data_IF_000454479532
#
_entry.id   IF_000454479532
#
_cell.length_a   1.000
_cell.length_b   1.000
_cell.length_c   1.000
_cell.angle_alpha   90.00
_cell.angle_beta   90.00
_cell.angle_gamma   90.00
#
_symmetry.space_group_name_H-M   'P 1'
#
loop_
_entity.id
_entity.type
_entity.pdbx_description
1 polymer ?
#
# COMPACT_ATOMS: atom_id res chain seq x y z
N UNK A 1 6.84 4.41 -9.39
CA UNK A 1 5.99 4.40 -7.88
C UNK A 1 6.65 4.88 -7.01
N UNK A 2 7.51 4.36 -5.93
CA UNK A 2 8.31 5.24 -4.86
C UNK A 2 8.62 6.93 -5.24
N UNK A 3 9.10 7.03 -6.03
CA UNK A 3 9.26 8.73 -5.96
C UNK A 3 7.75 9.33 -6.59
N UNK A 4 7.08 8.97 -6.95
CA UNK A 4 5.74 9.39 -7.25
C UNK A 4 4.91 9.60 -6.12
N UNK A 5 5.02 8.51 -5.35
CA UNK A 5 4.14 8.28 -4.19
C UNK A 5 4.79 9.02 -2.93
N UNK A 6 5.86 9.26 -2.63
CA UNK A 6 6.97 10.48 -2.14
C UNK A 6 6.06 11.33 -2.61
N UNK A 7 6.52 11.95 -3.41
CA UNK A 7 6.27 12.95 -4.25
C UNK A 7 4.65 13.75 -4.23
N UNK A 8 3.77 13.17 -4.42
CA UNK A 8 1.96 13.03 -4.15
C UNK A 8 2.18 13.14 -2.53
N UNK A 9 2.26 12.66 -1.95
CA UNK A 9 2.55 12.99 -0.18
C UNK A 9 2.91 13.62 0.49
N UNK A 10 3.92 13.82 0.13
CA UNK A 10 4.79 15.20 0.47
C UNK A 10 4.11 16.72 -0.09
N UNK A 11 3.87 16.59 -1.36
CA UNK A 11 3.46 17.86 -1.96
C UNK A 11 1.86 17.86 -1.02
N UNK A 12 1.40 16.95 -0.73
CA UNK A 12 -0.09 16.43 -0.60
C UNK A 12 -0.38 17.06 1.19
N UNK A 13 0.93 16.71 1.99
CA UNK A 13 0.87 17.29 3.06
C UNK A 13 1.14 19.05 2.91
N UNK A 14 1.64 18.57 2.18
CA UNK A 14 2.23 20.53 1.97
C UNK A 14 1.08 21.46 1.36
N UNK A 15 -0.44 21.03 1.02
CA UNK A 15 -1.64 21.54 0.29
C UNK A 15 -2.44 21.56 1.34
N UNK A 16 -2.18 21.00 2.33
CA UNK A 16 -3.73 20.03 3.28
C UNK A 16 -3.16 21.01 4.67
N UNK A 17 -2.22 21.62 4.85
CA UNK A 17 -2.04 21.96 6.38
C UNK A 17 -1.53 23.58 6.07
N UNK A 18 -2.44 24.77 6.37
CA UNK A 18 -1.87 25.88 6.42
C UNK A 18 -2.98 26.12 7.62
N UNK A 19 -3.12 26.02 8.76
CA UNK A 19 -3.37 26.50 9.56
C UNK A 19 -2.88 27.36 10.33
N UNK A 20 -2.49 28.51 9.69
CA UNK A 20 -1.96 29.90 10.12
C UNK A 20 -2.63 30.72 10.70
N UNK A 21 -3.41 30.76 11.21
CA UNK A 21 -4.34 31.58 12.00
C UNK A 21 -3.94 32.31 13.19
N UNK A 22 -3.14 31.29 14.46
CA UNK A 22 -3.05 31.17 15.36
C UNK A 22 -1.63 32.21 15.88
N UNK A 23 -1.03 32.54 14.96
CA UNK A 23 0.19 33.82 15.43
C UNK A 23 -0.25 35.49 16.12
N UNK A 24 -1.48 35.55 15.87
CA UNK A 24 -2.01 36.85 16.07
C UNK A 24 -2.44 37.23 17.21
N UNK A 25 -2.75 36.51 18.40
CA UNK A 25 -2.91 36.64 19.94
C UNK A 25 -1.86 36.83 20.64
N UNK A 26 -0.42 37.72 20.29
CA UNK A 26 -0.24 38.27 21.35
C UNK A 26 -0.78 38.44 22.85
N UNK A 27 -0.38 38.71 23.92
CA UNK A 27 -1.25 39.35 24.88
C UNK A 27 -0.13 40.52 24.81
N UNK A 28 -1.28 41.37 24.72
CA UNK A 28 -0.92 43.09 25.59
C UNK A 28 0.27 42.57 25.90
N UNK A 29 1.65 43.08 26.35
CA UNK A 29 2.59 43.28 27.59
C UNK A 29 2.54 44.91 27.54
N UNK A 30 1.34 44.70 29.20
CA UNK A 30 1.10 45.82 30.08
C UNK A 30 2.99 46.46 29.81
N UNK A 31 3.12 47.82 30.11
CA UNK A 31 3.88 48.52 30.34
C UNK A 31 4.67 48.44 31.52
N UNK A 32 5.87 47.38 31.68
CA UNK A 32 6.61 47.72 32.99
C UNK A 32 6.07 48.57 33.61
N UNK A 33 5.37 48.58 35.22
CA UNK A 33 5.68 49.28 36.32
C UNK A 33 7.21 48.95 37.10
N UNK A 34 8.05 49.63 36.83
CA UNK A 34 8.94 50.07 38.20
C UNK A 34 8.71 49.57 39.40
N UNK A 35 9.03 48.60 39.91
CA UNK A 35 8.52 48.51 41.18
C UNK A 35 9.91 49.17 42.17
N UNK A 36 9.27 50.01 42.99
CA UNK A 36 10.23 50.17 44.20
C UNK A 36 10.67 49.15 45.16
N UNK A 37 12.14 49.36 46.05
CA UNK A 37 12.50 48.19 46.53
C UNK A 37 11.93 47.85 47.61
N UNK A 38 11.70 46.93 48.67
CA UNK A 38 11.16 46.49 49.66
C UNK A 38 11.14 46.73 50.99
N UNK A 39 10.32 47.23 52.45
CA UNK A 39 10.72 47.96 53.09
C UNK A 39 10.78 46.40 53.85
N UNK A 40 11.42 46.32 55.03
CA UNK A 40 12.11 44.88 56.08
C UNK A 40 11.15 44.49 56.59
N UNK A 41 11.29 43.14 56.65
CA UNK A 41 10.55 41.90 57.38
C UNK A 41 10.25 42.43 58.82
N UNK A 42 8.50 42.56 59.11
CA UNK A 42 8.31 42.21 60.47
C UNK A 42 7.73 40.58 60.64
N UNK A 43 7.76 40.13 61.44
CA UNK A 43 7.21 38.20 61.67
C UNK A 43 5.74 38.21 61.36
N UNK A 44 5.48 37.03 60.39
CA UNK A 44 3.92 36.81 59.90
C UNK A 44 3.23 35.93 61.17
N UNK A 45 2.15 36.77 61.35
CA UNK A 45 1.40 35.12 62.13
C UNK A 45 0.71 34.13 61.20
N UNK A 46 0.25 32.97 61.66
CA UNK A 46 -0.19 31.91 61.23
C UNK A 46 -1.25 32.39 60.38
N UNK A 47 -1.42 32.28 59.05
CA UNK A 47 -2.65 32.47 58.23
C UNK A 47 -4.02 30.92 58.76
N UNK A 48 -4.86 31.49 58.52
CA UNK A 48 -5.82 30.07 58.37
C UNK A 48 -6.18 29.55 56.98
N UNK A 49 -6.37 28.19 57.30
CA UNK A 49 -6.77 27.49 55.99
C UNK A 49 -7.40 27.71 55.14
N UNK A 50 -6.99 28.93 54.17
CA UNK A 50 -7.71 28.80 52.75
C UNK A 50 -8.87 27.57 52.22
N UNK A 51 -10.09 27.80 51.84
CA UNK A 51 -10.91 27.00 50.92
C UNK A 51 -10.31 26.61 49.69
N UNK A 52 -10.11 25.35 49.33
CA UNK A 52 -9.63 24.91 48.49
C UNK A 52 -10.35 25.41 46.81
N UNK A 53 -9.10 26.86 46.07
CA UNK A 53 -9.76 27.59 44.91
C UNK A 53 -10.40 26.16 43.73
N UNK A 54 -11.67 27.07 43.86
CA UNK A 54 -12.22 25.81 42.31
C UNK A 54 -11.68 26.44 41.37
N UNK A 55 -10.92 25.13 40.77
CA UNK A 55 -9.88 25.09 39.30
C UNK A 55 -10.92 25.63 38.68
N UNK A 56 -10.38 27.24 37.65
CA UNK A 56 -11.70 27.78 36.70
C UNK A 56 -11.93 26.55 36.05
N UNK A 57 -13.08 26.71 35.82
CA UNK A 57 -13.74 26.03 34.31
C UNK A 57 -13.09 26.38 33.33
N UNK A 58 -12.41 24.90 32.40
CA UNK A 58 -11.75 25.20 31.04
C UNK A 58 -12.52 26.50 30.01
N UNK A 59 -11.82 26.56 29.50
CA UNK A 59 -12.56 27.86 28.94
C UNK A 59 -12.08 27.44 27.00
N UNK A 60 -12.86 28.14 26.40
CA UNK A 60 -12.49 27.76 24.20
C UNK A 60 -10.91 27.94 24.21
N UNK A 61 -10.28 28.55 24.65
CA UNK A 61 -8.63 28.82 24.11
C UNK A 61 -7.56 27.46 24.49
N UNK A 62 -8.37 27.12 26.01
CA UNK A 62 -8.17 25.87 26.33
C UNK A 62 -8.19 24.73 25.05
N UNK A 63 -8.94 24.42 24.89
CA UNK A 63 -9.65 23.63 23.55
C UNK A 63 -8.78 24.01 22.23
N UNK A 64 -8.93 24.88 22.04
CA UNK A 64 -7.70 25.36 20.98
C UNK A 64 -6.28 25.24 20.82
N UNK A 65 -5.66 24.92 22.01
CA UNK A 65 -4.39 24.65 22.61
C UNK A 65 -3.96 23.34 22.37
N UNK A 66 -5.05 22.43 22.13
CA UNK A 66 -4.96 20.88 21.83
C UNK A 66 -5.15 20.79 20.63
N UNK A 67 -5.48 21.67 20.06
CA UNK A 67 -5.73 21.48 18.21
C UNK A 67 -4.52 21.84 18.05
N UNK A 68 -3.65 22.95 18.30
CA UNK A 68 -2.56 23.38 17.90
C UNK A 68 -1.51 22.19 18.62
N UNK A 69 -1.54 21.97 19.29
CA UNK A 69 -0.39 20.62 19.19
C UNK A 69 -0.86 19.68 18.53
N UNK A 70 -1.81 19.30 18.22
CA UNK A 70 -1.68 18.24 17.16
C UNK A 70 -2.11 18.28 16.12
N UNK A 71 -1.81 19.52 15.72
CA UNK A 71 -1.14 20.58 14.52
C UNK A 71 0.58 20.43 14.68
N UNK A 72 0.96 20.47 15.77
CA UNK A 72 2.41 20.36 15.56
C UNK A 72 3.20 18.81 15.34
N UNK A 73 2.35 17.96 15.89
CA UNK A 73 2.89 17.00 15.76
C UNK A 73 2.09 16.32 14.12
N UNK A 74 1.26 16.66 13.75
CA UNK A 74 1.23 16.12 11.90
C UNK A 74 2.42 16.79 11.15
N UNK A 75 2.69 18.21 11.71
CA UNK A 75 3.91 18.30 10.96
C UNK A 75 4.97 18.07 11.62
N UNK A 76 5.43 17.46 12.41
CA UNK A 76 6.55 16.33 12.18
C UNK A 76 6.37 14.59 11.69
N UNK A 77 5.09 14.54 11.59
CA UNK A 77 4.65 13.16 10.41
C UNK A 77 5.60 13.55 9.19
N UNK A 78 5.24 14.81 8.47
CA UNK A 78 5.96 15.24 7.21
C UNK A 78 6.98 14.98 7.17
N UNK A 79 7.86 16.15 8.34
CA UNK A 79 9.35 15.65 8.16
C UNK A 79 9.87 14.38 8.56
N UNK A 80 9.05 13.18 9.25
CA UNK A 80 9.47 11.93 9.58
C UNK A 80 9.38 11.27 8.27
N UNK A 81 8.58 11.14 7.60
CA UNK A 81 7.99 10.62 5.91
C UNK A 81 9.00 11.33 5.03
N UNK A 82 9.44 12.52 4.86
CA UNK A 82 10.56 12.79 4.17
C UNK A 82 11.90 12.50 4.34
N UNK A 83 12.59 11.78 5.41
CA UNK A 83 13.40 11.47 6.10
C UNK A 83 13.53 9.66 6.20
N UNK A 84 12.16 8.86 5.90
CA UNK A 84 12.40 7.62 6.16
C UNK A 84 12.08 6.82 7.27
N UNK A 85 11.46 7.63 8.15
CA UNK A 85 11.58 7.60 9.18
C UNK A 85 9.59 7.53 10.26
N UNK A 86 9.54 6.27 9.57
CA UNK A 86 8.09 5.49 9.62
C UNK A 86 7.62 5.43 10.86
N UNK A 87 8.55 5.06 11.92
CA UNK A 87 7.97 4.69 13.39
C UNK A 87 7.77 5.97 14.08
N UNK A 88 8.87 6.69 13.67
CA UNK A 88 8.55 8.52 14.39
C UNK A 88 7.63 8.80 13.76
N UNK A 89 6.81 8.80 12.65
CA UNK A 89 5.82 9.44 11.89
C UNK A 89 4.51 8.58 12.58
N UNK A 90 4.46 7.22 12.46
CA UNK A 90 3.46 6.69 13.86
C UNK A 90 3.26 7.03 15.09
N UNK A 91 4.43 6.82 15.84
CA UNK A 91 4.36 8.12 17.00
C UNK A 91 3.35 9.29 17.03
N UNK A 92 4.49 10.30 16.21
CA UNK A 92 3.56 11.88 16.40
C UNK A 92 2.23 11.63 15.63
N UNK A 93 1.65 10.40 15.13
CA UNK A 93 0.15 10.12 14.91
C UNK A 93 -0.74 10.10 15.43
N UNK A 94 -0.46 9.27 16.91
CA UNK A 94 -0.84 8.87 18.61
C UNK A 94 -0.84 9.57 18.96
N UNK A 95 0.64 10.55 18.69
CA UNK A 95 0.74 11.52 20.02
C UNK A 95 -1.16 12.71 19.65
N UNK A 96 -0.77 13.17 18.36
CA UNK A 96 -1.99 13.92 17.40
C UNK A 96 -3.21 13.53 18.23
N UNK A 97 -3.28 12.29 18.25
CA UNK A 97 -5.16 11.25 18.63
C UNK A 97 -4.80 11.84 19.92
N UNK A 98 -3.72 11.70 20.78
CA UNK A 98 -3.79 11.72 22.28
C UNK A 98 -4.04 13.15 22.68
N UNK A 99 -3.57 14.70 21.79
CA UNK A 99 -3.93 15.78 22.32
C UNK A 99 -5.58 16.03 21.57
N UNK A 100 -6.15 15.28 21.02
CA UNK A 100 -7.37 15.40 20.26
C UNK A 100 -8.50 14.70 21.63
N UNK A 101 -7.92 13.64 21.81
CA UNK A 101 -8.72 13.22 23.22
C UNK A 101 -8.84 13.76 24.04
N UNK A 102 -7.55 14.64 24.16
CA UNK A 102 -7.42 15.27 25.97
C UNK A 102 -8.41 16.56 25.64
N UNK A 103 -8.61 16.99 24.17
CA UNK A 103 -9.71 18.48 23.77
C UNK A 103 -10.86 17.88 23.76
N UNK A 104 -11.21 16.54 23.56
CA UNK A 104 -12.72 16.18 23.69
C UNK A 104 -13.30 15.95 24.77
N UNK A 105 -12.05 15.70 25.88
CA UNK A 105 -12.63 15.61 27.19
C UNK A 105 -12.59 16.75 28.33
N UNK A 106 -11.98 17.86 27.73
CA UNK A 106 -12.39 19.36 28.03
C UNK A 106 -13.61 20.03 27.22
N UNK A 107 -13.83 19.44 26.36
CA UNK A 107 -15.02 19.88 25.57
C UNK A 107 -16.63 19.69 26.67
N UNK A 108 -16.47 17.92 26.78
CA UNK A 108 -17.09 17.90 28.02
C UNK A 108 -17.37 18.78 29.35
N UNK A 109 -16.43 19.27 29.98
CA UNK A 109 -16.03 20.16 31.11
C UNK A 109 -16.37 21.44 30.84
N UNK A 110 -16.47 22.16 29.50
CA UNK A 110 -16.23 23.62 29.40
C UNK A 110 -17.74 24.43 29.06
N UNK A 111 -17.86 25.70 29.51
CA UNK A 111 -19.24 26.04 29.46
C UNK A 111 -19.40 26.97 28.20
N UNK A 112 -19.53 26.51 27.02
CA UNK A 112 -19.74 26.76 25.75
C UNK A 112 -20.83 27.34 25.42
N UNK A 113 -20.96 27.77 24.15
CA UNK A 113 -22.53 27.73 23.50
C UNK A 113 -22.83 26.44 22.93
N UNK A 114 -23.88 26.56 22.77
CA UNK A 114 -24.45 25.00 21.67
C UNK A 114 -23.77 25.16 20.32
N UNK A 115 -23.56 26.00 19.43
CA UNK A 115 -22.82 26.50 18.64
C UNK A 115 -21.29 25.59 18.75
N UNK A 116 -20.72 26.13 19.76
CA UNK A 116 -18.93 26.12 20.03
C UNK A 116 -18.79 24.64 20.18
N UNK A 117 -20.11 23.84 20.90
CA UNK A 117 -19.93 23.05 21.08
C UNK A 117 -19.91 22.10 20.31
N UNK A 118 -21.48 22.26 18.87
CA UNK A 118 -21.22 21.41 17.70
C UNK A 118 -20.17 21.42 17.24
N UNK A 119 -20.07 22.70 16.82
CA UNK A 119 -18.38 22.84 15.75
C UNK A 119 -17.09 22.10 16.45
N UNK A 120 -17.11 22.30 17.56
CA UNK A 120 -15.96 21.43 18.35
C UNK A 120 -15.89 20.16 17.94
N UNK A 121 -17.00 19.45 18.45
CA UNK A 121 -17.30 17.97 18.24
C UNK A 121 -17.12 17.79 16.60
N UNK A 122 -17.71 18.37 15.59
CA UNK A 122 -17.85 18.04 14.10
C UNK A 122 -15.62 18.34 13.98
N UNK A 123 -15.12 19.37 14.38
CA UNK A 123 -13.56 19.66 14.50
C UNK A 123 -12.78 18.32 14.96
N UNK A 124 -12.83 17.63 15.93
CA UNK A 124 -12.55 16.88 16.46
C UNK A 124 -12.63 15.54 15.71
N UNK A 125 -14.35 15.23 15.29
CA UNK A 125 -14.56 14.18 14.35
C UNK A 125 -13.78 14.38 13.05
N UNK A 126 -13.37 15.07 12.28
CA UNK A 126 -13.02 15.68 11.26
C UNK A 126 -11.62 15.37 11.29
N UNK A 127 -10.43 15.58 12.16
CA UNK A 127 -9.18 15.71 12.41
C UNK A 127 -9.24 14.12 12.92
N UNK A 128 -9.82 13.45 13.82
CA UNK A 128 -9.62 11.71 13.88
C UNK A 128 -9.93 11.24 12.43
N UNK A 129 -10.84 11.45 11.00
CA UNK A 129 -10.52 10.87 10.19
C UNK A 129 -9.54 11.04 9.40
N UNK A 130 -8.64 12.00 9.81
CA UNK A 130 -7.78 12.63 8.86
C UNK A 130 -6.43 12.07 9.68
N UNK A 131 -6.17 11.78 10.70
CA UNK A 131 -5.21 10.74 11.22
C UNK A 131 -5.36 9.18 11.00
N UNK A 132 -6.80 8.81 11.02
CA UNK A 132 -6.74 7.08 10.22
C UNK A 132 -6.40 7.21 8.84
N UNK A 133 -6.76 8.38 8.20
CA UNK A 133 -6.34 8.01 6.62
C UNK A 133 -4.78 8.30 6.49
N UNK A 134 -4.12 9.53 7.33
CA UNK A 134 -2.68 9.39 7.49
C UNK A 134 -2.23 8.03 8.03
N UNK A 135 -2.41 7.81 8.99
CA UNK A 135 -1.96 6.18 9.36
C UNK A 135 -2.08 4.98 8.28
N UNK A 136 -3.36 4.82 7.08
CA UNK A 136 -2.60 3.64 5.90
C UNK A 136 -1.89 4.73 5.05
N UNK A 137 -1.87 5.56 5.47
CA UNK A 137 -0.64 5.99 4.06
C UNK A 137 0.78 6.16 4.56
N UNK A 138 0.95 6.04 5.62
CA UNK A 138 2.24 5.53 6.57
C UNK A 138 2.58 4.02 6.38
N UNK A 139 1.48 3.20 6.57
CA UNK A 139 1.28 1.71 6.24
C UNK A 139 1.98 1.72 5.01
N UNK A 140 1.34 2.29 3.91
CA UNK A 140 1.55 1.85 2.77
C UNK A 140 3.46 2.21 2.34
N UNK A 141 3.84 3.58 2.81
CA UNK A 141 5.22 4.06 2.29
C UNK A 141 5.93 2.94 3.09
N UNK A 142 5.66 2.45 4.08
CA UNK A 142 6.74 1.70 4.86
C UNK A 142 6.75 0.16 4.20
N UNK A 143 5.51 -0.32 3.82
CA UNK A 143 5.39 -1.06 2.66
C UNK A 143 6.50 -1.73 1.39
N UNK A 144 5.93 -0.05 0.87
CA UNK A 144 6.96 0.32 -0.18
C UNK A 144 8.50 0.50 -0.03
N UNK A 145 9.03 1.05 0.97
CA UNK A 145 10.29 1.18 1.60
C UNK A 145 10.46 -0.77 2.03
N UNK A 146 10.13 -1.32 1.88
CA UNK A 146 10.66 -3.31 2.37
C UNK A 146 10.74 -3.98 1.15
N UNK A 147 9.97 -2.72 -0.03
CA UNK A 147 10.01 -3.77 -1.71
C UNK A 147 8.51 -4.93 -1.15
N UNK A 148 7.35 -4.67 -0.17
CA UNK A 148 6.68 -5.59 -0.40
C UNK A 148 5.84 -5.92 -1.26
N UNK A 149 5.34 -4.64 -1.78
CA UNK A 149 4.89 -4.25 -2.98
C UNK A 149 5.10 -5.03 -4.43
N UNK A 150 6.29 -5.74 -4.15
CA UNK A 150 6.71 -6.12 -5.60
C UNK A 150 6.01 -7.64 -5.45
N UNK A 151 4.96 -7.98 -4.59
CA UNK A 151 4.65 -8.73 -4.44
C UNK A 151 2.99 -9.31 -4.23
N UNK A 152 1.96 -9.55 -5.59
CA UNK A 152 0.71 -9.52 -5.61
C UNK A 152 0.10 -8.98 -4.18
N UNK A 153 0.32 -10.20 -3.02
CA UNK A 153 -0.82 -10.18 -2.37
C UNK A 153 -0.56 -8.40 -1.34
N UNK A 154 0.92 -8.39 -1.17
CA UNK A 154 0.90 -6.69 -0.46
C UNK A 154 0.66 -5.95 -1.14
N UNK A 155 0.94 -5.77 -2.82
CA UNK A 155 0.30 -5.26 -3.72
C UNK A 155 -1.46 -4.40 -3.76
N UNK A 156 -1.87 -5.53 -3.49
CA UNK A 156 -3.60 -5.50 -3.08
C UNK A 156 -3.71 -4.63 -1.61
N UNK A 157 -3.12 -5.21 -1.26
CA UNK A 157 -2.86 -4.62 0.96
C UNK A 157 -2.96 -2.71 0.70
N UNK A 158 -2.04 -2.76 -0.21
CA UNK A 158 -1.42 -1.15 -0.40
C UNK A 158 -2.56 -0.64 -1.35
N UNK A 159 -3.23 -1.04 -2.47
CA UNK A 159 -4.45 -0.58 -3.37
C UNK A 159 -5.66 0.00 -1.76
N UNK A 160 -5.98 -1.30 -1.12
CA UNK A 160 -6.65 -1.01 -0.12
C UNK A 160 -6.64 -0.22 1.24
N UNK A 161 -5.72 -0.10 1.39
CA UNK A 161 -4.66 0.75 2.29
C UNK A 161 -5.33 2.25 1.35
N UNK A 162 -4.51 2.59 0.66
CA UNK A 162 -4.73 3.77 0.11
C UNK A 162 -6.11 4.05 -0.39
N UNK A 163 -7.22 3.05 -0.99
CA UNK A 163 -8.93 3.57 -0.56
C UNK A 163 -9.12 3.92 0.45
N UNK A 164 -8.63 2.97 1.61
CA UNK A 164 -9.26 3.62 3.03
C UNK A 164 -8.71 4.63 3.25
N UNK A 165 -7.58 5.22 3.38
CA UNK A 165 -7.00 6.77 3.70
C UNK A 165 -7.72 7.29 2.81
N UNK A 166 -8.80 7.42 0.96
CA UNK A 166 -9.15 8.29 0.32
C UNK A 166 -10.76 8.24 1.44
N UNK A 167 -11.23 7.33 1.65
CA UNK A 167 -12.64 7.65 1.70
C UNK A 167 -12.77 8.27 3.31
N UNK A 168 -11.66 8.27 4.20
CA UNK A 168 -11.02 8.67 5.40
C UNK A 168 -11.34 10.31 4.96
N UNK A 169 -10.72 10.65 4.20
CA UNK A 169 -9.95 12.28 3.69
C UNK A 169 -11.17 12.77 3.25
N UNK A 170 -12.08 11.47 2.63
CA UNK A 170 -13.31 12.23 1.80
C UNK A 170 -14.88 12.53 3.46
N UNK A 171 -14.34 11.12 3.94
CA UNK A 171 -15.23 11.83 5.27
C UNK A 171 -15.28 13.02 6.28
N UNK A 172 -13.54 13.11 6.35
CA UNK A 172 -13.43 14.35 7.14
C UNK A 172 -14.04 15.51 6.10
N UNK A 173 -13.72 15.74 4.90
CA UNK A 173 -14.17 17.11 4.00
C UNK A 173 -15.58 17.46 4.04
N UNK A 174 -16.51 16.05 4.25
CA UNK A 174 -18.10 16.03 4.20
C UNK A 174 -18.03 16.67 6.16
N UNK A 175 -17.32 15.88 6.79
CA UNK A 175 -17.45 16.53 8.43
C UNK A 175 -17.18 17.65 8.56
N UNK A 176 -16.15 18.50 7.98
CA UNK A 176 -15.72 19.80 7.51
C UNK A 176 -16.40 20.53 7.24
N UNK A 177 -17.82 20.23 6.16
CA UNK A 177 -18.51 21.41 5.85
C UNK A 177 -19.57 21.56 6.51
N UNK A 178 -20.01 21.20 7.57
CA UNK A 178 -20.91 21.12 8.71
C UNK A 178 -20.60 22.35 9.50
N UNK A 179 -19.16 22.59 9.95
CA UNK A 179 -18.17 23.74 10.71
C UNK A 179 -18.58 25.03 10.48
N UNK A 180 -19.10 26.25 11.27
CA UNK A 180 -19.67 27.04 11.35
C UNK A 180 -18.76 28.38 11.33
N UNK A 181 -17.68 27.75 12.93
CA UNK A 181 -16.67 28.61 13.11
C UNK A 181 -15.45 28.67 12.01
N UNK A 182 -15.40 29.75 11.32
CA UNK A 182 -14.14 30.18 10.82
C UNK A 182 -12.45 29.80 11.02
N UNK A 183 -12.30 30.08 12.48
CA UNK A 183 -10.89 29.31 13.25
C UNK A 183 -10.84 28.09 13.07
N UNK A 184 -12.21 27.06 13.57
CA UNK A 184 -11.63 25.50 13.14
C UNK A 184 -11.36 25.63 11.71
N UNK A 185 -12.46 25.91 10.86
CA UNK A 185 -12.08 25.56 9.54
C UNK A 185 -11.16 25.88 8.58
N UNK A 186 -10.22 27.37 8.82
CA UNK A 186 -8.87 27.60 8.48
C UNK A 186 -8.06 26.05 8.63
N UNK A 187 -7.63 25.58 7.77
CA UNK A 187 -7.07 24.46 7.08
C UNK A 187 -7.50 23.05 7.35
N UNK A 188 -8.92 23.05 7.02
CA UNK A 188 -10.06 21.85 6.92
C UNK A 188 -9.84 21.77 5.55
N UNK A 189 -8.84 22.19 4.86
CA UNK A 189 -9.22 22.17 3.28
C UNK A 189 -8.31 20.72 2.75
N UNK A 190 -8.66 19.59 1.95
CA UNK A 190 -8.24 18.39 1.65
C UNK A 190 -8.97 18.41 0.23
N UNK A 191 -9.35 18.66 -0.38
CA UNK A 191 -9.86 18.63 -1.77
C UNK A 191 -8.57 18.37 -2.89
N UNK A 192 -7.84 18.85 -3.03
CA UNK A 192 -6.80 19.18 -4.04
C UNK A 192 -5.98 17.42 -3.48
N UNK A 193 -5.62 17.32 -2.32
CA UNK A 193 -5.03 15.81 -1.50
C UNK A 193 -5.85 14.98 -1.96
N UNK A 194 -7.06 14.91 -1.77
CA UNK A 194 -7.97 13.88 -2.01
C UNK A 194 -7.84 13.43 -3.34
N UNK A 195 -7.61 14.57 -4.52
CA UNK A 195 -8.01 14.93 -5.55
C UNK A 195 -6.31 14.02 -6.50
N UNK A 196 -5.40 14.33 -5.48
CA UNK A 196 -4.30 13.40 -5.91
C UNK A 196 -4.13 12.15 -5.36
N UNK A 197 -4.51 11.67 -4.28
CA UNK A 197 -4.91 10.14 -3.83
C UNK A 197 -5.98 9.99 -5.11
N UNK A 198 -6.88 10.16 -5.46
CA UNK A 198 -7.67 9.55 -6.76
C UNK A 198 -6.93 9.73 -7.99
N UNK A 199 -6.03 10.58 -8.30
CA UNK A 199 -5.25 10.19 -9.48
C UNK A 199 -4.35 9.58 -9.35
N UNK A 200 -4.04 8.55 -7.78
CA UNK A 200 -2.97 7.40 -7.88
C UNK A 200 -3.84 6.38 -7.92
N UNK A 201 -5.02 6.08 -7.49
CA UNK A 201 -5.62 5.55 -7.32
C UNK A 201 -6.04 4.84 -8.72
N UNK A 202 -6.60 5.65 -9.60
CA UNK A 202 -6.81 5.53 -11.01
C UNK A 202 -5.73 5.06 -11.92
N UNK A 203 -4.27 5.58 -11.44
CA UNK A 203 -3.16 4.73 -12.01
C UNK A 203 -2.82 3.48 -11.66
N UNK A 204 -2.56 3.33 -10.02
CA UNK A 204 -2.50 1.99 -9.57
C UNK A 204 -3.46 1.22 -10.01
N UNK A 205 -4.59 1.44 -9.79
CA UNK A 205 -5.54 0.31 -10.52
C UNK A 205 -5.85 -0.19 -12.10
N UNK A 206 -5.20 1.16 -13.13
CA UNK A 206 -4.76 0.72 -14.40
C UNK A 206 -3.57 0.12 -14.53
N UNK A 207 -3.01 -0.41 -13.57
CA UNK A 207 -1.40 -0.68 -13.92
C UNK A 207 -1.90 -1.97 -13.49
N UNK A 208 -2.65 -2.45 -12.33
CA UNK A 208 -3.33 -3.47 -12.01
C UNK A 208 -4.11 -4.52 -13.09
N UNK A 209 -4.57 -3.77 -13.87
CA UNK A 209 -5.52 -4.33 -14.67
C UNK A 209 -5.02 -4.22 -15.86
N UNK A 210 -3.67 -3.33 -16.26
CA UNK A 210 -2.68 -3.90 -17.30
C UNK A 210 -2.14 -5.73 -16.71
N UNK A 211 -1.41 -5.63 -15.95
CA UNK A 211 -1.01 -6.50 -15.58
C UNK A 211 -2.20 -7.88 -15.43
N UNK A 212 -3.11 -7.70 -14.97
CA UNK A 212 -4.06 -8.86 -14.95
C UNK A 212 -4.38 -9.30 -16.16
N UNK A 213 -4.61 -8.15 -17.18
CA UNK A 213 -5.02 -8.33 -18.93
C UNK A 213 -3.09 -9.28 -19.25
N UNK A 214 -2.14 -8.80 -18.90
CA UNK A 214 -1.07 -9.71 -19.33
C UNK A 214 -1.26 -11.09 -18.44
N UNK A 215 -0.82 -11.25 -17.54
CA UNK A 215 -1.43 -12.84 -16.57
C UNK A 215 -2.17 -13.03 -17.43
N UNK A 216 -3.62 -12.97 -17.74
CA UNK A 216 -4.62 -13.90 -17.78
C UNK A 216 -4.34 -14.37 -19.65
N UNK A 217 -3.87 -13.38 -20.51
CA UNK A 217 -3.54 -14.14 -21.97
C UNK A 217 -2.47 -15.40 -22.20
N UNK A 218 -1.24 -14.96 -20.73
CA UNK A 218 -0.66 -16.10 -20.63
C UNK A 218 -1.13 -17.40 -20.37
N UNK A 219 -1.82 -17.32 -19.06
CA UNK A 219 -3.11 -18.76 -18.46
C UNK A 219 -3.92 -18.96 -19.61
N UNK A 220 -4.75 -18.24 -20.55
CA UNK A 220 -5.70 -18.69 -21.36
C UNK A 220 -5.28 -19.37 -22.61
N UNK A 221 -3.30 -19.58 -22.56
CA UNK A 221 -3.08 -20.17 -23.56
C UNK A 221 -2.65 -21.46 -23.07
N UNK A 222 -2.71 -21.81 -21.60
CA UNK A 222 -2.67 -23.05 -21.12
C UNK A 222 -3.94 -24.12 -21.26
N UNK A 223 -3.62 -24.97 -22.36
CA UNK A 223 -4.24 -25.83 -23.03
C UNK A 223 -3.65 -27.61 -22.83
N UNK A 224 -4.29 -27.72 -21.99
CA UNK A 224 -3.65 -29.30 -21.40
C UNK A 224 -4.64 -30.33 -21.95
N UNK A 225 -5.63 -30.58 -22.67
CA UNK A 225 -6.20 -31.42 -23.30
C UNK A 225 -5.35 -32.04 -24.91
N UNK A 226 -4.48 -30.78 -25.30
CA UNK A 226 -4.39 -30.78 -26.37
C UNK A 226 -2.69 -31.27 -26.68
N UNK A 227 -2.05 -31.46 -25.49
CA UNK A 227 -0.90 -32.02 -25.21
C UNK A 227 -0.93 -33.20 -24.42
N UNK A 228 -1.90 -33.78 -23.81
CA UNK A 228 -1.97 -34.52 -23.39
C UNK A 228 -1.94 -36.02 -23.47
N UNK A 229 -2.07 -36.63 -25.11
CA UNK A 229 -1.23 -37.86 -25.57
C UNK A 229 0.26 -38.04 -25.39
N UNK A 230 1.22 -36.64 -25.33
CA UNK A 230 2.42 -36.40 -25.33
C UNK A 230 3.16 -37.00 -23.86
N UNK A 231 1.85 -36.07 -23.37
CA UNK A 231 2.78 -36.00 -21.55
C UNK A 231 2.47 -37.26 -20.88
N UNK A 232 1.04 -37.89 -21.63
CA UNK A 232 1.23 -39.30 -21.05
C UNK A 232 2.66 -40.24 -21.61
N UNK A 233 3.53 -40.47 -22.79
CA UNK A 233 3.76 -40.52 -23.28
C UNK A 233 5.21 -40.60 -22.69
N UNK A 234 5.83 -39.31 -22.26
CA UNK A 234 6.48 -39.21 -21.71
C UNK A 234 6.76 -39.54 -19.92
N UNK A 235 5.40 -39.76 -19.84
CA UNK A 235 5.80 -40.34 -18.25
C UNK A 235 5.44 -41.58 -18.19
N UNK A 236 5.47 -42.47 -19.17
CA UNK A 236 4.89 -44.27 -18.95
C UNK A 236 5.91 -44.56 -18.63
N UNK A 237 7.05 -44.66 -18.30
CA UNK A 237 8.43 -45.30 -17.74
C UNK A 237 8.64 -44.09 -16.13
N UNK A 238 7.59 -43.72 -15.73
CA UNK A 238 7.83 -42.52 -14.47
C UNK A 238 7.11 -43.16 -13.19
N UNK A 239 8.05 -43.55 -12.27
CA UNK A 239 7.48 -44.65 -11.64
C UNK A 239 7.18 -44.35 -9.91
N UNK A 240 7.27 -42.56 -9.92
CA UNK A 240 6.39 -41.68 -9.15
C UNK A 240 6.18 -40.58 -9.89
N UNK A 241 5.59 -39.68 -8.91
CA UNK A 241 5.37 -38.07 -9.17
C UNK A 241 6.47 -36.89 -9.70
N UNK A 242 7.34 -37.10 -8.85
CA UNK A 242 8.68 -36.42 -8.90
C UNK A 242 8.96 -36.70 -10.27
N UNK A 243 9.52 -37.77 -10.59
CA UNK A 243 10.35 -38.51 -11.83
C UNK A 243 9.41 -38.06 -13.23
N UNK A 244 7.85 -38.31 -12.91
CA UNK A 244 6.85 -38.08 -14.16
C UNK A 244 6.81 -36.13 -14.61
N UNK A 245 7.28 -35.68 -13.64
CA UNK A 245 7.51 -33.86 -13.44
C UNK A 245 9.03 -33.90 -14.28
N UNK A 246 10.02 -34.50 -13.28
CA UNK A 246 11.37 -34.26 -13.92
C UNK A 246 11.06 -34.54 -15.39
N UNK A 247 10.92 -35.52 -16.15
CA UNK A 247 10.68 -36.45 -16.80
C UNK A 247 9.85 -34.84 -18.53
N UNK A 248 8.78 -34.68 -17.77
CA UNK A 248 7.73 -33.12 -18.74
C UNK A 248 9.32 -32.09 -18.59
N UNK A 249 9.72 -31.58 -17.37
CA UNK A 249 11.00 -30.68 -17.65
C UNK A 249 12.15 -30.93 -18.45
N UNK A 250 12.34 -31.89 -18.34
CA UNK A 250 13.54 -32.39 -18.97
C UNK A 250 13.51 -32.42 -20.65
N UNK A 251 11.72 -32.83 -20.93
CA UNK A 251 11.45 -33.04 -22.31
C UNK A 251 11.03 -31.74 -23.14
N UNK A 252 10.70 -30.41 -22.35
CA UNK A 252 11.03 -29.41 -22.76
C UNK A 252 12.28 -28.27 -22.53
N UNK A 253 12.79 -28.66 -21.90
CA UNK A 253 14.58 -27.86 -21.60
C UNK A 253 15.17 -28.80 -22.43
N UNK A 254 14.98 -29.89 -22.72
CA UNK A 254 16.21 -30.20 -23.91
C UNK A 254 15.57 -30.43 -25.48
N UNK A 255 14.14 -29.84 -25.50
CA UNK A 255 13.91 -30.25 -26.98
C UNK A 255 13.34 -29.22 -27.52
N UNK A 256 12.85 -27.48 -26.28
CA UNK A 256 12.52 -26.73 -26.71
C UNK A 256 13.48 -25.28 -26.71
N UNK A 257 13.95 -25.31 -28.17
CA UNK A 257 14.67 -23.93 -28.32
C UNK A 257 14.37 -22.75 -28.15
N UNK A 258 15.24 -22.09 -27.06
CA UNK A 258 14.69 -20.64 -27.44
C UNK A 258 15.08 -19.90 -28.04
N UNK A 259 14.10 -19.21 -28.53
CA UNK A 259 13.99 -17.79 -29.73
C UNK A 259 13.04 -16.64 -28.88
N UNK A 260 13.63 -15.79 -29.12
CA UNK A 260 13.29 -14.49 -28.91
C UNK A 260 12.18 -14.19 -29.80
N UNK A 261 10.55 -13.50 -29.22
CA UNK A 261 9.86 -12.90 -30.10
C UNK A 261 10.54 -12.31 -31.25
N UNK A 262 9.75 -12.45 -31.92
CA UNK A 262 10.38 -11.12 -33.61
C UNK A 262 9.46 -9.59 -33.37
N UNK A 263 10.29 -8.72 -32.45
CA UNK A 263 10.04 -7.17 -32.27
C UNK A 263 8.46 -6.83 -31.87
N UNK A 264 8.41 -7.06 -30.67
CA UNK A 264 7.36 -6.71 -29.96
C UNK A 264 7.74 -4.90 -30.00
N UNK A 265 6.84 -4.27 -29.75
CA UNK A 265 7.03 -2.68 -29.47
C UNK A 265 6.34 -2.46 -28.12
N UNK A 266 6.65 -1.50 -27.59
CA UNK A 266 5.91 -1.07 -26.01
C UNK A 266 4.92 -1.25 -25.73
N UNK A 267 4.11 -1.34 -26.55
CA UNK A 267 2.82 -1.79 -26.31
C UNK A 267 2.25 -2.83 -27.19
N UNK A 268 2.86 -4.21 -27.59
CA UNK A 268 2.72 -4.81 -28.48
C UNK A 268 2.47 -5.51 -27.23
N UNK A 269 1.40 -6.85 -26.67
CA UNK A 269 1.73 -7.91 -25.85
C UNK A 269 2.32 -9.16 -26.27
N UNK A 270 4.00 -9.55 -25.67
CA UNK A 270 4.02 -10.30 -26.22
C UNK A 270 2.97 -12.17 -27.01
N UNK A 271 3.76 -12.21 -28.21
CA UNK A 271 2.77 -13.30 -29.11
C UNK A 271 3.02 -14.34 -27.88
N UNK A 272 2.23 -15.02 -27.04
CA UNK A 272 2.35 -16.07 -26.28
C UNK A 272 1.95 -17.68 -27.33
N UNK A 273 2.63 -18.46 -27.72
CA UNK A 273 2.23 -19.93 -28.54
C UNK A 273 1.46 -20.55 -27.57
N UNK A 274 0.19 -21.06 -28.69
CA UNK A 274 -0.61 -22.12 -27.73
C UNK A 274 0.69 -23.66 -27.61
N UNK A 275 0.74 -24.23 -26.54
CA UNK A 275 1.25 -25.92 -26.89
C UNK A 275 1.77 -26.47 -27.62
N UNK A 276 0.90 -26.55 -28.68
CA UNK A 276 1.13 -27.07 -30.00
C UNK A 276 2.07 -26.85 -30.71
N UNK A 277 1.65 -25.10 -31.16
CA UNK A 277 2.92 -24.60 -31.86
C UNK A 277 4.18 -24.58 -31.42
N UNK A 278 4.50 -24.57 -30.18
CA UNK A 278 5.53 -24.79 -29.25
C UNK A 278 6.18 -25.38 -29.53
N UNK A 279 5.63 -26.79 -29.20
CA UNK A 279 6.12 -28.85 -29.89
C UNK A 279 6.24 -28.22 -31.18
N UNK A 280 5.27 -28.25 -32.35
CA UNK A 280 5.05 -28.19 -33.40
C UNK A 280 6.34 -27.50 -33.98
N UNK A 281 7.18 -25.98 -33.71
CA UNK A 281 8.30 -25.07 -33.60
C UNK A 281 9.67 -25.58 -33.61
N UNK A 282 9.34 -26.31 -32.31
CA UNK A 282 10.58 -26.62 -31.13
C UNK A 282 10.99 -25.42 -30.97
N UNK A 283 10.36 -24.85 -30.88
CA UNK A 283 11.03 -23.39 -30.58
C UNK A 283 9.93 -22.04 -30.35
N UNK A 284 10.86 -21.20 -28.97
CA UNK A 284 9.44 -20.01 -28.49
C UNK A 284 10.96 -19.76 -27.04
N UNK A 285 10.18 -18.30 -26.65
CA UNK A 285 10.83 -17.78 -25.35
C UNK A 285 10.14 -17.96 -23.94
N UNK A 286 10.41 -17.52 -23.02
CA UNK A 286 10.17 -17.94 -21.92
C UNK A 286 8.92 -18.02 -21.31
N UNK A 287 7.76 -17.48 -21.52
CA UNK A 287 6.78 -17.78 -21.81
C UNK A 287 5.87 -19.31 -22.30
N UNK A 288 6.38 -19.21 -23.22
CA UNK A 288 6.37 -20.52 -24.25
C UNK A 288 6.60 -21.84 -23.93
N UNK A 289 7.72 -21.52 -23.08
CA UNK A 289 8.37 -22.81 -22.49
C UNK A 289 7.23 -22.92 -20.69
N UNK A 290 7.28 -21.80 -20.51
CA UNK A 290 6.15 -22.18 -19.13
C UNK A 290 4.78 -22.65 -19.80
N UNK A 291 4.27 -22.23 -20.64
CA UNK A 291 2.95 -22.36 -20.88
C UNK A 291 2.99 -23.70 -21.60
N UNK A 292 3.28 -24.44 -22.28
CA UNK A 292 3.88 -25.49 -22.52
C UNK A 292 4.25 -26.61 -21.28
N UNK A 293 5.25 -26.48 -20.76
CA UNK A 293 5.54 -26.63 -18.92
C UNK A 293 4.19 -27.15 -18.26
N UNK A 294 3.60 -25.88 -18.20
CA UNK A 294 1.72 -26.12 -17.56
C UNK A 294 0.82 -26.83 -17.69
N UNK A 295 0.74 -26.73 -19.41
CA UNK A 295 -0.39 -27.15 -20.24
C UNK A 295 0.29 -28.68 -20.01
N UNK A 296 0.86 -29.56 -19.98
CA UNK A 296 1.66 -31.09 -20.15
C UNK A 296 1.94 -31.04 -18.15
N UNK A 297 1.89 -30.69 -17.59
CA UNK A 297 1.73 -30.81 -16.21
C UNK A 297 0.03 -31.20 -15.70
N UNK A 298 -0.63 -29.88 -16.11
CA UNK A 298 -1.75 -30.16 -15.49
C UNK A 298 -2.73 -30.99 -16.34
N UNK A 299 -1.86 -31.59 -18.04
CA UNK A 299 -2.72 -32.59 -18.74
C UNK A 299 -2.64 -34.11 -17.91
N UNK A 300 -1.43 -34.10 -17.06
CA UNK A 300 -1.13 -35.69 -15.85
C UNK A 300 -1.67 -35.27 -14.53
N UNK A 301 -2.41 -34.19 -14.54
CA UNK A 301 -2.96 -33.94 -12.95
C UNK A 301 -2.25 -32.82 -11.87
N UNK A 302 -1.34 -32.17 -12.51
CA UNK A 302 -0.75 -31.46 -11.35
C UNK A 302 -0.74 -29.44 -11.35
N UNK A 303 -1.15 -28.53 -10.66
CA UNK A 303 -1.53 -27.80 -10.33
C UNK A 303 -0.41 -27.10 -10.64
N UNK A 304 -0.24 -25.78 -11.36
CA UNK A 304 0.72 -25.27 -11.62
C UNK A 304 0.59 -23.40 -11.55
N UNK A 305 1.75 -22.51 -11.25
CA UNK A 305 1.35 -21.38 -11.00
C UNK A 305 2.43 -20.98 -11.72
N UNK A 306 2.09 -19.89 -12.23
CA UNK A 306 2.92 -18.95 -13.52
C UNK A 306 3.97 -18.12 -12.59
N UNK A 307 4.73 -17.92 -12.89
CA UNK A 307 5.27 -17.45 -11.99
C UNK A 307 6.25 -16.06 -12.88
N UNK A 308 6.04 -14.72 -12.64
CA UNK A 308 6.91 -13.54 -13.45
C UNK A 308 8.21 -13.83 -12.66
N UNK A 309 9.56 -13.08 -13.27
CA UNK A 309 10.56 -13.11 -12.57
C UNK A 309 11.28 -12.31 -13.08
N UNK A 310 12.12 -11.38 -12.00
CA UNK A 310 12.74 -10.18 -12.48
C UNK A 310 14.73 -10.80 -12.64
N UNK A 311 15.02 -10.87 -13.24
CA UNK A 311 16.37 -11.43 -13.65
C UNK A 311 17.53 -9.98 -13.75
N UNK A 312 16.83 -9.26 -13.69
CA UNK A 312 17.63 -7.95 -13.80
C UNK A 312 18.05 -7.45 -12.19
N UNK A 313 19.36 -7.55 -11.65
CA UNK A 313 19.61 -6.63 -10.43
C UNK A 313 20.09 -5.14 -10.58
N UNK A 314 20.19 -4.55 -11.62
CA UNK A 314 20.22 -2.98 -11.59
C UNK A 314 18.97 -2.33 -11.62
N UNK A 315 17.63 -2.78 -11.90
CA UNK A 315 16.66 -2.37 -12.20
C UNK A 315 15.38 -3.36 -11.91
N UNK A 316 14.87 -3.75 -10.56
CA UNK A 316 13.95 -4.22 -10.07
C UNK A 316 13.06 -3.10 -10.27
N UNK A 317 11.74 -4.47 -10.76
CA UNK A 317 10.54 -3.69 -11.00
C UNK A 317 9.65 -4.17 -12.39
N UNK A 318 10.61 -4.55 -13.45
CA UNK A 318 10.13 -5.17 -14.66
C UNK A 318 10.83 -6.50 -14.84
N UNK A 319 9.71 -7.53 -14.34
CA UNK A 319 9.81 -8.87 -14.91
C UNK A 319 10.02 -8.75 -15.67
N UNK A 320 11.38 -9.81 -16.09
CA UNK A 320 11.74 -9.83 -17.81
C UNK A 320 11.69 -11.05 -18.30
N UNK A 321 11.20 -12.21 -17.35
CA UNK A 321 11.60 -13.43 -17.58
C UNK A 321 10.07 -14.49 -16.87
N UNK A 322 9.70 -15.22 -17.46
CA UNK A 322 8.69 -16.47 -16.53
C UNK A 322 9.33 -17.83 -16.60
N UNK A 323 8.69 -18.62 -15.91
CA UNK A 323 8.76 -20.14 -15.18
C UNK A 323 7.83 -20.32 -14.61
N UNK A 324 7.53 -21.49 -13.78
CA UNK A 324 6.73 -21.77 -13.80
C UNK A 324 6.74 -22.76 -12.55
N UNK A 325 5.86 -22.79 -11.35
CA UNK A 325 5.84 -23.65 -9.70
C UNK A 325 4.68 -24.81 -9.89
N UNK A 326 5.19 -26.15 -9.48
CA UNK A 326 4.57 -27.10 -9.69
C UNK A 326 4.38 -27.47 -7.97
N UNK A 327 3.64 -27.47 -7.74
CA UNK A 327 3.25 -28.72 -5.69
C UNK A 327 3.14 -30.08 -6.33
N UNK A 328 4.33 -31.04 -5.15
CA UNK A 328 4.36 -32.22 -5.33
C UNK A 328 4.86 -32.64 -3.88
N UNK A 329 3.48 -33.11 -3.20
CA UNK A 329 4.01 -34.10 -1.93
C UNK A 329 4.07 -32.21 -0.90
N UNK A 330 3.08 -31.76 -0.86
CA UNK A 330 3.10 -30.00 0.03
C UNK A 330 4.32 -29.20 -0.17
N UNK A 331 4.94 -29.77 -1.15
CA UNK A 331 6.37 -28.80 -1.52
C UNK A 331 6.39 -28.19 -2.79
N UNK A 332 6.51 -26.96 -3.19
CA UNK A 332 7.24 -26.27 -4.40
C UNK A 332 8.65 -26.90 -5.02
N UNK A 333 8.27 -26.64 -6.48
CA UNK A 333 9.63 -26.57 -7.28
C UNK A 333 9.40 -26.03 -8.37
N UNK A 334 10.42 -24.92 -8.48
CA UNK A 334 10.43 -24.00 -9.61
C UNK A 334 11.23 -24.76 -10.92
N UNK A 335 10.70 -24.51 -12.27
CA UNK A 335 10.79 -25.47 -13.42
C UNK A 335 11.35 -24.09 -14.02
N UNK A 336 12.59 -24.25 -14.39
CA UNK A 336 13.53 -23.18 -15.52
C UNK A 336 13.63 -23.68 -16.85
N UNK A 337 12.56 -23.97 -17.66
CA UNK A 337 12.75 -25.16 -19.05
C UNK A 337 13.95 -23.99 -20.07
N UNK A 338 14.13 -22.32 -19.61
CA UNK A 338 15.24 -21.77 -20.47
C UNK A 338 16.56 -21.91 -20.12
N UNK A 339 17.07 -22.53 -18.90
CA UNK A 339 17.93 -22.87 -18.70
C UNK A 339 18.69 -24.08 -18.53
N UNK A 340 18.92 -23.91 -20.03
CA UNK A 340 19.47 -25.91 -20.20
C UNK A 340 20.67 -26.68 -19.25
N UNK A 341 20.95 -25.86 -18.43
CA UNK A 341 21.76 -26.71 -16.99
C UNK A 341 21.25 -26.63 -15.98
N UNK A 342 19.98 -26.36 -15.81
CA UNK A 342 19.19 -26.66 -14.43
C UNK A 342 18.34 -27.28 -13.94
N UNK A 343 18.32 -28.21 -12.78
CA UNK A 343 18.15 -29.36 -12.64
C UNK A 343 16.51 -28.84 -12.12
N UNK A 344 15.62 -29.76 -11.60
CA UNK A 344 14.45 -29.18 -11.14
C UNK A 344 14.44 -28.92 -9.89
N UNK A 345 13.95 -27.67 -9.79
CA UNK A 345 14.31 -26.90 -8.16
C UNK A 345 15.19 -26.01 -8.50
N UNK A 346 15.98 -25.68 -9.04
CA UNK A 346 17.14 -24.53 -9.12
C UNK A 346 16.56 -23.37 -10.16
N UNK A 347 17.04 -22.73 -10.00
CA UNK A 347 17.18 -21.44 -10.57
C UNK A 347 19.15 -20.76 -10.31
N UNK A 348 19.23 -19.97 -11.73
CA UNK A 348 20.61 -19.43 -11.61
C UNK A 348 20.57 -18.00 -11.39
N UNK A 349 20.02 -17.50 -9.93
CA UNK A 349 19.87 -16.76 -9.41
C UNK A 349 19.34 -15.73 -8.43
N UNK A 350 19.23 -14.91 -7.56
CA UNK A 350 18.61 -14.30 -7.05
C UNK A 350 17.39 -13.84 -7.92
N UNK A 351 16.31 -14.56 -7.01
CA UNK A 351 14.69 -14.09 -7.31
C UNK A 351 13.83 -13.34 -7.30
N UNK A 352 13.18 -12.35 -7.23
CA UNK A 352 11.86 -11.38 -7.06
C UNK A 352 10.79 -12.13 -7.82
N UNK A 353 10.18 -13.15 -7.22
CA UNK A 353 8.95 -13.73 -8.49
C UNK A 353 7.62 -13.26 -7.73
N UNK A 354 6.90 -13.25 -8.87
CA UNK A 354 5.27 -12.87 -7.97
C UNK A 354 4.56 -14.22 -9.14
N UNK A 355 4.14 -14.82 -8.56
CA UNK A 355 3.17 -16.14 -8.75
C UNK A 355 1.30 -15.89 -8.72
N UNK A 356 1.04 -16.61 -10.26
CA UNK A 356 -0.31 -16.70 -9.85
C UNK A 356 -0.73 -18.07 -10.28
N UNK A 357 -1.48 -18.66 -9.20
CA UNK A 357 -2.09 -19.88 -9.21
C UNK A 357 -3.17 -19.88 -10.48
N UNK A 358 -3.42 -21.06 -11.56
CA UNK A 358 -4.41 -21.08 -12.58
C UNK A 358 -5.55 -20.91 -12.43
N UNK A 359 -5.83 -21.48 -11.43
CA UNK A 359 -7.37 -21.76 -11.05
C UNK A 359 -7.72 -21.02 -10.60
N UNK A 360 -6.98 -20.11 -9.75
CA UNK A 360 -7.38 -19.11 -8.85
C UNK A 360 -7.78 -18.03 -9.77
N UNK A 361 -6.57 -17.65 -10.27
CA UNK A 361 -6.95 -16.42 -11.09
C UNK A 361 -7.69 -16.48 -12.16
N UNK A 362 -7.69 -17.57 -13.11
CA UNK A 362 -9.00 -17.56 -14.03
C UNK A 362 -10.37 -17.46 -13.57
N UNK A 363 -10.51 -17.86 -12.70
CA UNK A 363 -11.34 -17.94 -11.72
C UNK A 363 -12.13 -16.43 -11.23
N UNK A 364 -11.13 -15.70 -10.38
CA UNK A 364 -11.22 -14.27 -10.59
C UNK A 364 -11.41 -13.49 -11.74
N UNK A 365 -10.98 -14.06 -13.08
CA UNK A 365 -10.72 -12.85 -14.45
C UNK A 365 -12.16 -13.00 -14.44
N UNK A 366 -12.80 -14.43 -14.78
CA UNK A 366 -14.29 -15.01 -15.41
C UNK A 366 -15.04 -14.36 -14.77
N UNK A 367 -14.77 -13.88 -12.74
CA UNK A 367 -15.75 -13.00 -12.07
C UNK A 367 -15.80 -11.63 -12.31
N UNK A 368 -14.64 -11.35 -12.62
CA UNK A 368 -14.54 -10.04 -13.28
C UNK A 368 -14.85 -9.19 -14.48
N UNK A 369 -14.81 -10.31 -15.31
CA UNK A 369 -15.53 -10.04 -16.70
C UNK A 369 -16.79 -10.58 -16.85
N UNK A 370 -17.25 -10.69 -15.83
CA UNK A 370 -19.05 -11.09 -15.73
C UNK A 370 -19.49 -12.22 -16.11
N UNK A 371 -18.33 -13.04 -16.47
CA UNK A 371 -18.88 -14.44 -17.00
C UNK A 371 -18.66 -15.63 -15.77
N UNK A 372 -20.10 -15.19 -15.05
CA UNK A 372 -19.81 -16.23 -14.26
C UNK A 372 -19.69 -17.68 -14.28
N UNK A 373 -19.04 -18.74 -13.50
CA UNK A 373 -18.84 -19.93 -13.45
C UNK A 373 -19.55 -20.68 -13.70
#
# INVERSE_FOLDING_TARGET
MKRTVTLLLTVGVITSLILAGCLQITPVTEPAQESEPPPATEPTPAQPTTPAAETPAADYSDILSFFGEAERELNHVEVYLNNGKFSEARQSIVDAQLHLSDAETLLSEADLSQTEEEDTTLAISCANEVLVGYSKLVDVLEAMEDGAWLTWGPYHEIIDSITEAQARLTAAQEIASGITDQTLLEGMEFAEFIASIDEMLEQLQAEELLVAIKVYTYIDKIDPESVRDLAIEITEDATNDKKAVTAIFDYVRDTIKYVNDPRVTELDFDYVQPPQQTIQREAGDCDDHAVLLASMLEAIGYSTTICFVDTDEEAPLEPNHMNIIVTIDDREYILEATCKTCDMGEYPGEMYYQGYDYAEFKTMMLEAMGQGV
#
